data_IF_680166537143
#
_entry.id   IF_680166537143
#
_cell.length_a   1.000
_cell.length_b   1.000
_cell.length_c   1.000
_cell.angle_alpha   90.00
_cell.angle_beta   90.00
_cell.angle_gamma   90.00
#
_symmetry.space_group_name_H-M   'P 1'
#
loop_
_entity.id
_entity.type
_entity.pdbx_description
1 polymer ?
#
# COMPACT_ATOMS: atom_id res chain seq x y z
N UNK A 1 -3.55 42.83 -19.27
CA UNK A 1 -2.14 41.76 -19.60
C UNK A 1 -3.10 40.60 -20.31
N UNK A 2 -2.93 41.19 -21.45
CA UNK A 2 -4.28 39.82 -22.26
C UNK A 2 -4.13 38.22 -21.62
N UNK A 3 -5.13 37.67 -21.67
CA UNK A 3 -5.17 36.46 -21.37
C UNK A 3 -5.38 35.55 -22.65
N UNK A 4 -4.25 35.21 -23.41
CA UNK A 4 -4.54 34.55 -25.23
C UNK A 4 -5.19 33.15 -24.83
N UNK A 5 -6.64 32.75 -24.65
CA UNK A 5 -7.53 31.19 -25.11
C UNK A 5 -6.86 30.67 -25.63
N UNK A 6 -6.02 29.62 -25.08
CA UNK A 6 -5.92 28.32 -26.27
C UNK A 6 -6.53 27.74 -26.19
N UNK A 7 -7.76 28.07 -27.56
CA UNK A 7 -8.36 26.16 -27.77
C UNK A 7 -8.06 25.46 -27.53
N UNK A 8 -7.95 24.31 -26.89
CA UNK A 8 -7.79 22.83 -27.35
C UNK A 8 -8.97 22.17 -27.90
N UNK A 9 -8.75 21.65 -29.31
CA UNK A 9 -9.61 20.73 -29.39
C UNK A 9 -9.59 19.35 -28.63
N UNK A 10 -11.12 18.68 -28.95
CA UNK A 10 -11.24 17.83 -28.37
C UNK A 10 -10.49 16.41 -29.24
N UNK A 11 -9.55 15.54 -28.27
CA UNK A 11 -9.08 14.09 -28.51
C UNK A 11 -9.53 13.29 -29.33
N UNK A 12 -10.92 13.36 -29.36
CA UNK A 12 -12.27 12.29 -29.85
C UNK A 12 -12.15 11.65 -31.10
N UNK A 13 -11.46 11.96 -32.16
CA UNK A 13 -11.11 11.57 -33.60
C UNK A 13 -9.87 10.79 -33.49
N UNK A 14 -9.27 10.71 -32.55
CA UNK A 14 -7.38 9.56 -32.38
C UNK A 14 -7.44 8.07 -32.44
N UNK A 15 -8.41 7.44 -32.21
CA UNK A 15 -8.80 6.13 -32.25
C UNK A 15 -9.38 5.46 -33.44
N UNK A 16 -8.70 5.53 -34.76
CA UNK A 16 -8.81 4.69 -35.83
C UNK A 16 -9.54 3.39 -35.70
N UNK A 17 -10.60 3.01 -36.21
CA UNK A 17 -10.85 1.70 -36.35
C UNK A 17 -9.84 0.42 -36.80
N UNK A 18 -9.25 0.82 -37.74
CA UNK A 18 -8.04 0.15 -38.19
C UNK A 18 -7.10 -0.33 -36.76
N UNK A 19 -7.06 0.33 -36.08
CA UNK A 19 -6.69 -0.13 -34.50
C UNK A 19 -7.51 -1.39 -34.30
N UNK A 20 -8.22 -1.27 -34.21
CA UNK A 20 -9.24 -2.39 -33.23
C UNK A 20 -9.38 -3.88 -34.14
N UNK A 21 -9.55 -3.50 -35.21
CA UNK A 21 -9.42 -4.77 -36.17
C UNK A 21 -7.81 -5.72 -35.85
N UNK A 22 -6.76 -5.13 -35.72
CA UNK A 22 -5.71 -5.37 -35.47
C UNK A 22 -5.77 -6.36 -34.33
N UNK A 23 -6.16 -5.77 -33.50
CA UNK A 23 -5.71 -6.21 -31.97
C UNK A 23 -6.67 -7.59 -31.88
N UNK A 24 -8.19 -7.35 -32.78
CA UNK A 24 -8.96 -8.85 -32.48
C UNK A 24 -8.24 -9.79 -33.49
N UNK A 25 -7.67 -9.35 -34.74
CA UNK A 25 -6.48 -10.64 -35.43
C UNK A 25 -5.75 -10.88 -34.85
N UNK A 26 -5.28 -10.51 -33.91
CA UNK A 26 -3.67 -11.08 -33.66
C UNK A 26 -3.76 -12.00 -32.45
N UNK A 27 -4.84 -11.64 -31.60
CA UNK A 27 -5.50 -12.56 -30.14
C UNK A 27 -6.36 -13.64 -30.90
N UNK A 28 -7.37 -13.03 -31.81
CA UNK A 28 -7.99 -14.24 -32.31
C UNK A 28 -7.30 -15.40 -33.29
N UNK A 29 -6.28 -15.15 -34.05
CA UNK A 29 -5.35 -15.95 -34.62
C UNK A 29 -4.22 -16.84 -34.15
N UNK A 30 -3.87 -16.52 -32.81
CA UNK A 30 -3.12 -16.88 -31.67
C UNK A 30 -3.23 -17.89 -30.48
N UNK A 31 -4.89 -17.50 -30.51
CA UNK A 31 -5.81 -18.88 -29.64
C UNK A 31 -6.11 -19.68 -30.45
N UNK A 32 -6.36 -19.59 -31.72
CA UNK A 32 -7.64 -20.92 -32.46
C UNK A 32 -7.28 -22.12 -32.83
N UNK A 33 -6.14 -22.26 -33.11
CA UNK A 33 -5.59 -22.85 -34.10
C UNK A 33 -5.39 -24.02 -33.89
N UNK A 34 -4.36 -24.97 -32.85
CA UNK A 34 -4.28 -25.77 -32.87
C UNK A 34 -4.69 -26.74 -31.46
N UNK A 35 -5.65 -27.25 -31.33
CA UNK A 35 -6.64 -28.24 -30.78
C UNK A 35 -7.23 -29.75 -31.15
N UNK A 36 -5.90 -30.44 -32.18
CA UNK A 36 -5.99 -31.83 -32.44
C UNK A 36 -5.09 -32.78 -31.64
N UNK A 37 -5.70 -33.65 -30.78
CA UNK A 37 -3.86 -34.65 -30.24
C UNK A 37 -2.92 -33.76 -29.73
N UNK A 38 -2.81 -33.78 -28.04
CA UNK A 38 -2.09 -34.62 -27.18
C UNK A 38 -2.49 -34.33 -26.07
N UNK A 39 -2.31 -35.49 -25.22
CA UNK A 39 -2.70 -35.79 -23.63
C UNK A 39 -1.13 -35.72 -23.12
N UNK A 40 -0.77 -34.33 -23.20
CA UNK A 40 0.96 -33.96 -22.29
C UNK A 40 0.61 -32.86 -21.48
N UNK A 41 0.62 -32.41 -20.60
CA UNK A 41 0.50 -31.54 -19.85
C UNK A 41 0.48 -30.02 -19.81
N UNK A 42 -0.20 -29.63 -19.09
CA UNK A 42 -0.39 -28.18 -19.64
C UNK A 42 0.35 -27.27 -20.36
N UNK A 43 0.00 -26.79 -21.36
CA UNK A 43 1.07 -26.55 -22.05
C UNK A 43 0.80 -24.78 -21.85
N UNK A 44 1.97 -24.44 -20.94
CA UNK A 44 2.24 -22.81 -20.62
C UNK A 44 1.43 -21.83 -22.12
N UNK A 45 0.87 -21.20 -21.76
CA UNK A 45 -0.08 -20.72 -23.11
C UNK A 45 1.35 -19.47 -23.19
N UNK A 46 2.20 -19.82 -24.05
CA UNK A 46 3.47 -18.96 -24.34
C UNK A 46 3.13 -17.88 -25.09
N UNK A 47 2.63 -16.85 -24.59
CA UNK A 47 2.77 -15.54 -25.24
C UNK A 47 3.73 -15.31 -25.90
N UNK A 48 4.06 -15.10 -27.08
CA UNK A 48 5.27 -15.12 -28.01
C UNK A 48 5.13 -13.53 -28.21
N UNK A 49 5.47 -12.63 -27.30
CA UNK A 49 5.60 -11.15 -27.55
C UNK A 49 7.03 -11.64 -28.23
N UNK A 50 7.36 -10.19 -29.35
CA UNK A 50 8.32 -9.96 -29.37
C UNK A 50 9.33 -9.75 -29.04
N UNK A 51 10.37 -10.20 -29.57
CA UNK A 51 11.88 -10.06 -28.34
C UNK A 51 12.43 -8.65 -28.41
N UNK A 52 11.48 -7.85 -28.89
CA UNK A 52 11.97 -6.47 -28.60
C UNK A 52 10.97 -5.36 -27.69
N UNK A 53 10.09 -6.09 -27.38
CA UNK A 53 9.12 -5.64 -25.97
C UNK A 53 10.07 -5.48 -24.35
N UNK A 54 11.23 -4.04 -24.57
CA UNK A 54 11.78 -4.07 -23.33
C UNK A 54 10.85 -3.28 -22.41
N UNK A 55 10.74 -4.03 -21.45
CA UNK A 55 9.80 -3.65 -20.01
C UNK A 55 10.57 -2.32 -19.22
N UNK A 56 9.74 -1.29 -18.76
CA UNK A 56 10.34 -0.67 -17.86
C UNK A 56 9.93 -0.75 -16.49
N UNK A 57 10.94 -0.74 -15.25
CA UNK A 57 10.30 -0.58 -14.09
C UNK A 57 10.81 0.53 -13.49
N UNK A 58 10.90 0.80 -12.29
CA UNK A 58 10.90 1.62 -11.34
C UNK A 58 11.55 1.38 -10.05
N UNK A 59 12.95 1.53 -9.72
CA UNK A 59 13.07 1.13 -8.54
C UNK A 59 11.82 2.06 -7.00
N UNK A 60 11.83 0.95 -6.09
CA UNK A 60 10.39 1.54 -4.98
C UNK A 60 11.21 2.49 -4.34
N UNK A 61 12.72 2.24 -4.37
CA UNK A 61 12.66 3.43 -3.35
C UNK A 61 12.32 5.10 -4.05
N UNK A 62 12.53 5.20 -5.38
CA UNK A 62 11.93 6.18 -6.30
C UNK A 62 10.26 6.33 -5.99
N UNK A 63 9.74 5.32 -6.21
CA UNK A 63 7.64 5.44 -5.89
C UNK A 63 7.58 6.04 -5.22
N UNK A 64 8.02 5.51 -3.73
CA UNK A 64 7.73 5.82 -2.08
C UNK A 64 8.52 6.80 -1.66
N UNK A 65 9.66 7.63 -2.21
CA UNK A 65 9.74 9.23 -2.07
C UNK A 65 9.39 9.97 -1.98
N UNK A 66 9.76 11.01 -0.76
CA UNK A 66 8.66 12.10 -0.68
C UNK A 66 6.94 11.35 -0.54
N UNK A 67 6.93 10.66 0.62
CA UNK A 67 5.35 10.07 0.52
C UNK A 67 4.54 9.44 -0.62
N UNK A 68 5.53 9.29 -1.56
CA UNK A 68 4.92 8.86 -2.54
C UNK A 68 4.34 9.78 -3.51
N UNK A 69 5.08 10.81 -3.40
CA UNK A 69 4.69 12.26 -4.90
C UNK A 69 4.16 11.99 -5.92
N UNK A 70 4.88 10.61 -6.58
CA UNK A 70 4.64 9.90 -7.68
C UNK A 70 3.07 9.57 -7.84
N UNK A 71 2.56 9.08 -7.22
CA UNK A 71 1.23 8.67 -6.88
C UNK A 71 0.39 9.47 -6.71
N UNK A 72 1.05 10.94 -6.62
CA UNK A 72 -0.38 12.30 -7.06
C UNK A 72 -1.34 12.55 -8.43
N UNK A 73 -2.12 12.81 -8.11
CA UNK A 73 -2.62 13.06 -9.32
C UNK A 73 -2.91 13.78 -10.54
N UNK A 74 -1.53 14.31 -10.83
CA UNK A 74 -1.17 14.68 -11.62
C UNK A 74 -1.19 13.91 -12.63
N UNK A 75 -1.11 14.08 -14.10
CA UNK A 75 -0.77 13.44 -15.42
C UNK A 75 0.32 13.23 -15.52
N UNK A 76 1.08 12.15 -16.21
CA UNK A 76 2.53 12.20 -15.82
C UNK A 76 3.05 12.52 -16.69
N UNK A 77 4.51 13.04 -16.37
CA UNK A 77 5.36 13.97 -17.18
C UNK A 77 6.58 13.23 -18.02
N UNK A 78 7.44 13.92 -18.66
CA UNK A 78 8.47 13.53 -19.59
C UNK A 78 8.80 12.74 -18.29
N UNK A 79 9.65 13.49 -17.63
CA UNK A 79 9.96 13.51 -16.33
C UNK A 79 10.02 12.30 -15.38
N UNK A 80 9.00 11.95 -14.99
CA UNK A 80 8.16 11.02 -14.32
C UNK A 80 8.60 9.80 -15.71
N UNK A 81 8.34 9.47 -16.85
CA UNK A 81 8.66 8.51 -17.54
C UNK A 81 10.68 8.11 -17.65
N UNK A 82 11.54 9.12 -17.56
CA UNK A 82 12.46 8.70 -17.45
C UNK A 82 12.80 8.58 -15.85
N UNK A 83 11.88 8.21 -15.13
CA UNK A 83 12.39 8.00 -13.77
C UNK A 83 12.25 5.97 -13.88
N UNK A 84 11.96 5.50 -14.93
CA UNK A 84 11.81 4.29 -15.27
C UNK A 84 13.29 3.98 -15.72
N UNK A 85 13.91 2.72 -15.72
CA UNK A 85 14.65 1.99 -16.44
C UNK A 85 14.21 0.49 -17.46
N UNK A 86 14.70 0.18 -18.23
CA UNK A 86 14.35 -0.90 -19.05
C UNK A 86 14.67 -1.81 -18.32
N UNK A 87 14.24 -2.76 -18.40
CA UNK A 87 14.44 -4.11 -17.33
C UNK A 87 13.53 -5.18 -17.96
N UNK A 88 14.42 -6.60 -18.12
CA UNK A 88 13.80 -7.75 -18.25
C UNK A 88 12.76 -8.43 -17.43
N UNK A 89 12.17 -8.22 -16.15
CA UNK A 89 12.16 -8.52 -14.93
C UNK A 89 11.42 -7.74 -14.12
N UNK A 90 10.00 -8.00 -13.36
CA UNK A 90 9.95 -6.35 -12.19
C UNK A 90 9.34 -7.56 -11.35
N UNK A 91 10.24 -7.11 -9.88
CA UNK A 91 9.51 -7.92 -8.67
C UNK A 91 8.56 -8.31 -8.01
N UNK A 92 7.50 -6.78 -8.48
CA UNK A 92 6.34 -6.34 -8.07
C UNK A 92 5.74 -5.74 -9.13
N UNK A 93 4.66 -5.75 -9.67
CA UNK A 93 3.30 -5.19 -10.30
C UNK A 93 2.53 -4.69 -9.69
N UNK A 94 2.35 -3.18 -9.26
CA UNK A 94 1.42 -2.59 -8.36
C UNK A 94 -0.09 -2.46 -8.97
N UNK A 95 -0.72 -3.21 -8.71
CA UNK A 95 -2.45 -2.51 -8.95
C UNK A 95 -2.61 -2.14 -8.26
N UNK A 96 -3.47 -0.60 -8.93
CA UNK A 96 -3.86 0.31 -7.82
C UNK A 96 -5.07 1.01 -8.28
N UNK A 97 -5.78 1.56 -7.54
CA UNK A 97 -6.92 2.60 -7.97
C UNK A 97 -5.95 4.05 -7.97
N UNK A 98 -6.69 4.97 -8.90
CA UNK A 98 -5.86 6.52 -8.99
C UNK A 98 -6.93 7.26 -8.38
N UNK A 99 -8.54 6.63 -7.35
CA UNK A 99 -9.16 7.22 -7.16
C UNK A 99 -8.77 7.73 -5.71
N UNK A 100 -8.06 6.55 -4.68
CA UNK A 100 -7.42 6.49 -3.81
C UNK A 100 -6.38 7.35 -3.31
N UNK A 101 -6.46 8.06 -2.04
CA UNK A 101 -5.60 9.15 -1.64
C UNK A 101 -4.52 8.89 -1.93
N UNK A 102 -2.83 9.53 -2.13
CA UNK A 102 -1.81 9.09 -2.12
C UNK A 102 -1.52 8.56 -1.16
N UNK A 103 -1.65 9.60 0.16
CA UNK A 103 -0.77 9.18 1.37
C UNK A 103 -1.34 7.70 1.95
N UNK A 104 -2.47 6.60 1.43
CA UNK A 104 -2.86 5.91 2.17
C UNK A 104 -2.43 4.43 1.03
N UNK A 105 -2.34 5.06 -0.31
CA UNK A 105 -1.18 4.17 -1.13
C UNK A 105 0.56 3.88 -0.90
N UNK A 106 1.05 5.19 -0.31
CA UNK A 106 2.02 5.33 -0.03
C UNK A 106 2.20 4.21 1.60
N UNK A 107 1.24 4.56 2.44
CA UNK A 107 1.36 3.63 3.49
C UNK A 107 1.27 2.31 3.08
N UNK A 108 0.34 1.95 2.31
CA UNK A 108 0.24 0.76 2.09
C UNK A 108 1.38 -0.06 1.48
N UNK A 109 2.00 0.58 0.47
CA UNK A 109 3.40 -0.20 -0.14
C UNK A 109 4.49 0.13 1.15
N UNK A 110 4.90 0.91 1.99
CA UNK A 110 5.36 1.54 3.21
C UNK A 110 5.25 -0.32 3.70
N UNK A 111 4.12 -0.52 4.54
CA UNK A 111 4.08 -1.98 4.89
C UNK A 111 4.40 -2.69 4.02
N UNK A 112 4.20 -2.93 2.85
CA UNK A 112 4.75 -4.32 2.38
C UNK A 112 5.79 -4.41 2.06
N UNK A 113 6.64 -3.18 1.59
CA UNK A 113 8.25 -3.28 1.21
C UNK A 113 9.15 -3.06 2.58
N UNK A 114 8.66 -2.00 3.41
CA UNK A 114 9.92 -1.70 4.58
C UNK A 114 9.33 -2.20 6.30
N UNK A 115 8.21 -3.08 6.17
CA UNK A 115 7.75 -3.31 7.78
C UNK A 115 8.89 -4.74 8.55
N UNK A 116 9.80 -5.25 8.02
CA UNK A 116 10.73 -6.11 8.44
C UNK A 116 11.52 -5.29 8.30
N UNK A 117 12.71 -4.24 8.28
CA UNK A 117 13.48 -3.24 8.51
C UNK A 117 13.08 -2.39 9.17
N UNK A 118 11.87 -2.26 9.30
CA UNK A 118 11.28 -1.05 10.68
C UNK A 118 11.05 -1.71 12.04
N UNK A 119 10.85 -2.79 11.78
CA UNK A 119 11.07 -3.93 13.48
C UNK A 119 12.44 -4.09 13.86
N UNK A 120 12.97 -4.35 12.93
CA UNK A 120 14.33 -4.82 13.49
C UNK A 120 15.00 -3.29 13.89
N UNK A 121 14.81 -2.02 13.07
CA UNK A 121 15.83 -1.47 14.32
C UNK A 121 14.91 -0.64 14.94
N UNK A 122 13.51 -1.04 15.06
CA UNK A 122 13.06 -0.53 16.73
C UNK A 122 13.69 -1.32 17.27
N UNK A 123 13.40 -2.66 17.25
CA UNK A 123 14.06 -3.41 18.27
C UNK A 123 15.36 -2.87 19.07
N UNK A 124 16.32 -2.96 17.64
CA UNK A 124 17.53 -2.49 17.89
C UNK A 124 18.02 -0.79 19.08
N UNK A 125 16.75 -0.58 18.47
CA UNK A 125 16.43 0.95 19.66
C UNK A 125 16.04 0.81 20.51
N UNK A 126 15.34 0.64 20.40
CA UNK A 126 14.48 -0.42 22.27
C UNK A 126 15.53 -0.68 22.56
N UNK A 127 16.42 -1.51 22.72
CA UNK A 127 17.23 -2.49 23.29
C UNK A 127 18.82 -1.30 23.56
N UNK A 128 19.36 -0.47 22.64
CA UNK A 128 19.68 0.11 22.81
C UNK A 128 19.51 1.27 24.12
N UNK A 129 18.59 1.88 24.07
CA UNK A 129 17.91 2.43 24.82
C UNK A 129 17.71 1.86 26.52
N UNK A 130 17.36 0.78 26.17
CA UNK A 130 17.36 -0.17 27.71
C UNK A 130 18.85 -0.40 28.02
N UNK A 131 19.78 -0.58 27.35
CA UNK A 131 21.33 -0.95 28.20
C UNK A 131 21.61 0.66 28.65
N UNK A 132 21.36 1.97 27.58
CA UNK A 132 21.51 3.18 28.20
C UNK A 132 20.95 3.26 29.54
N UNK A 133 19.46 2.86 29.88
CA UNK A 133 19.06 3.26 31.26
C UNK A 133 19.58 2.02 32.00
N UNK A 134 19.92 0.70 31.64
CA UNK A 134 20.81 -0.16 32.55
C UNK A 134 22.05 1.13 33.30
N UNK A 135 22.45 1.57 32.44
CA UNK A 135 23.86 1.98 32.37
C UNK A 135 23.86 3.17 33.06
N UNK A 136 22.89 3.78 33.91
CA UNK A 136 22.87 5.09 34.24
C UNK A 136 22.69 5.84 33.33
N UNK A 137 23.01 5.76 32.20
CA UNK A 137 23.25 7.12 30.97
C UNK A 137 21.49 8.29 30.45
N UNK A 138 20.54 6.98 30.50
CA UNK A 138 19.50 7.50 30.16
C UNK A 138 18.54 8.24 31.77
N UNK A 139 17.74 8.91 32.06
CA UNK A 139 17.51 8.90 33.66
C UNK A 139 16.32 7.91 33.32
N UNK A 140 16.45 7.43 34.60
CA UNK A 140 14.89 6.69 35.32
C UNK A 140 14.51 7.50 35.89
N UNK A 141 13.01 7.49 35.28
CA UNK A 141 12.08 8.79 36.00
C UNK A 141 11.92 7.51 37.30
N UNK A 142 12.11 8.33 38.40
CA UNK A 142 11.68 8.11 39.66
C UNK A 142 9.92 8.52 40.03
N UNK A 143 9.63 7.63 40.31
CA UNK A 143 8.03 8.30 41.05
C UNK A 143 8.27 7.78 42.67
N UNK A 144 8.39 8.92 43.42
CA UNK A 144 8.44 9.00 45.25
C UNK A 144 6.87 8.72 45.32
N UNK A 145 7.19 7.89 46.64
CA UNK A 145 5.36 7.46 47.00
C UNK A 145 5.68 8.56 48.04
N UNK A 146 4.59 9.54 48.17
CA UNK A 146 4.63 10.17 49.86
C UNK A 146 3.79 9.81 50.64
N UNK A 147 4.09 9.15 51.43
CA UNK A 147 3.51 8.42 52.72
C UNK A 147 2.40 9.28 53.24
N UNK A 148 1.14 8.49 53.01
CA UNK A 148 0.06 9.14 53.05
C UNK A 148 -0.23 9.22 54.76
N UNK A 149 -0.12 8.42 55.75
CA UNK A 149 -0.98 8.31 56.73
C UNK A 149 -0.12 8.24 58.04
N UNK A 150 1.41 8.29 58.19
CA UNK A 150 2.65 8.69 59.38
C UNK A 150 2.52 7.18 59.77
N UNK A 151 2.04 6.18 59.11
CA UNK A 151 2.22 4.62 59.03
C UNK A 151 3.45 4.90 58.34
N UNK A 152 4.78 4.75 59.41
CA UNK A 152 6.39 4.49 59.00
C UNK A 152 6.41 3.11 58.19
N UNK A 153 6.23 2.79 57.02
CA UNK A 153 6.14 1.99 56.04
C UNK A 153 7.73 1.99 55.82
N UNK A 154 8.59 2.85 56.36
CA UNK A 154 9.78 3.20 55.95
C UNK A 154 10.74 2.24 55.18
N UNK A 155 10.89 1.24 55.70
CA UNK A 155 11.75 -0.41 55.10
C UNK A 155 11.11 -1.03 53.84
N UNK A 156 10.38 -0.43 53.15
CA UNK A 156 9.65 -1.57 51.72
C UNK A 156 8.92 -0.67 50.91
N UNK A 157 9.17 0.08 51.00
CA UNK A 157 9.05 1.30 49.79
C UNK A 157 9.66 0.70 48.49
N UNK A 158 9.54 0.39 48.25
CA UNK A 158 9.71 -0.32 45.99
C UNK A 158 9.81 0.69 45.39
N UNK A 159 10.97 1.70 45.25
CA UNK A 159 10.97 2.51 44.36
C UNK A 159 10.76 1.67 43.13
N UNK A 160 9.55 2.17 42.35
CA UNK A 160 9.20 2.19 41.24
C UNK A 160 10.19 3.25 40.27
N UNK A 161 10.52 2.10 38.80
CA UNK A 161 11.07 2.82 38.56
C UNK A 161 10.62 2.70 36.70
N UNK A 162 10.32 3.73 36.42
CA UNK A 162 9.43 4.21 34.81
C UNK A 162 10.52 4.06 33.45
N UNK A 163 10.78 3.16 32.59
CA UNK A 163 11.56 3.22 31.47
C UNK A 163 10.70 3.89 30.19
N UNK A 164 10.70 5.17 29.97
CA UNK A 164 9.92 5.85 29.13
C UNK A 164 10.60 5.92 27.32
N UNK A 165 11.53 5.87 27.80
CA UNK A 165 12.46 6.18 26.23
C UNK A 165 12.44 4.99 25.67
N UNK A 166 12.51 3.90 26.33
CA UNK A 166 12.33 2.60 25.39
C UNK A 166 11.38 2.50 24.16
N UNK A 167 9.69 2.77 24.82
CA UNK A 167 8.82 2.71 24.50
C UNK A 167 8.70 3.87 23.27
N UNK A 168 9.04 5.50 23.61
CA UNK A 168 9.50 6.38 22.68
C UNK A 168 10.01 6.33 21.30
N UNK A 169 11.40 5.83 22.09
CA UNK A 169 12.61 5.40 20.55
C UNK A 169 12.22 4.18 19.82
N UNK A 170 11.33 3.03 20.39
CA UNK A 170 11.40 2.37 19.88
C UNK A 170 10.02 2.50 18.74
N UNK A 171 9.26 3.06 19.10
CA UNK A 171 8.11 3.94 18.07
C UNK A 171 8.21 4.45 17.38
N UNK A 172 8.85 5.80 17.51
CA UNK A 172 9.55 6.96 16.49
C UNK A 172 10.95 5.64 15.76
N UNK A 173 12.01 5.11 16.11
CA UNK A 173 12.41 4.52 15.47
C UNK A 173 11.78 3.64 14.28
N UNK A 174 10.65 3.06 14.55
CA UNK A 174 9.97 2.17 13.79
C UNK A 174 9.03 3.19 12.64
N UNK A 175 8.66 4.16 12.91
CA UNK A 175 7.83 5.01 12.07
C UNK A 175 8.91 5.45 11.13
N UNK A 176 9.64 6.28 11.62
CA UNK A 176 10.63 6.65 10.71
C UNK A 176 11.56 5.95 9.60
N UNK A 177 11.65 4.69 10.46
CA UNK A 177 12.17 3.37 9.40
C UNK A 177 10.83 3.43 8.41
N UNK A 178 9.72 2.85 8.89
CA UNK A 178 8.69 2.54 8.00
C UNK A 178 8.80 3.54 6.80
N UNK A 179 8.57 5.19 6.64
CA UNK A 179 8.73 5.78 5.68
C UNK A 179 9.57 6.01 5.47
N UNK A 180 11.17 6.37 5.72
CA UNK A 180 12.39 7.06 4.93
C UNK A 180 13.54 5.27 4.94
N UNK A 181 13.02 4.14 5.32
CA UNK A 181 13.54 3.62 4.51
C UNK A 181 14.46 3.11 3.19
N UNK A 182 13.50 3.88 1.87
CA UNK A 182 13.97 3.84 1.00
C UNK A 182 14.87 4.75 0.38
N UNK A 183 15.00 5.82 1.54
CA UNK A 183 15.99 7.01 1.68
C UNK A 183 17.43 6.51 2.60
N UNK A 184 17.00 6.21 3.10
CA UNK A 184 18.37 5.36 3.95
C UNK A 184 19.12 3.98 3.30
N UNK A 185 18.32 3.80 2.90
CA UNK A 185 18.82 1.99 2.16
C UNK A 185 19.73 2.78 0.48
N UNK A 186 19.03 3.65 0.15
CA UNK A 186 20.05 4.77 -0.93
C UNK A 186 21.10 5.10 -0.58
N UNK A 187 21.43 5.81 0.84
CA UNK A 187 22.33 6.65 1.35
C UNK A 187 23.30 5.08 0.87
N UNK A 188 23.50 3.78 1.65
CA UNK A 188 24.01 3.09 1.46
C UNK A 188 24.28 2.04 0.13
N UNK A 189 23.93 2.59 -0.84
CA UNK A 189 23.87 2.51 -2.23
C UNK A 189 23.09 0.86 -2.64
N UNK A 190 22.27 0.93 -1.70
CA UNK A 190 20.99 -0.54 -2.18
C UNK A 190 19.91 -0.01 -2.41
N UNK A 191 19.59 -0.52 -4.26
CA UNK A 191 18.49 0.03 -4.64
C UNK A 191 17.63 -1.43 -4.27
N UNK A 192 16.27 -0.69 -4.05
CA UNK A 192 15.27 -1.70 -3.66
C UNK A 192 14.69 -2.32 -4.65
N UNK A 193 13.97 -3.07 -4.83
CA UNK A 193 13.13 -4.09 -5.86
C UNK A 193 12.82 -2.71 -7.02
N UNK A 194 13.23 -3.22 -8.09
CA UNK A 194 12.29 -2.90 -9.28
C UNK A 194 10.82 -3.30 -9.16
N UNK A 195 9.86 -2.04 -9.59
CA UNK A 195 8.18 -2.22 -9.58
C UNK A 195 8.04 -1.73 -10.42
N UNK A 196 6.84 -2.19 -11.00
CA UNK A 196 5.68 -2.04 -12.31
C UNK A 196 5.45 -0.77 -11.75
N UNK A 197 4.96 0.44 -12.08
CA UNK A 197 4.34 1.16 -11.66
C UNK A 197 3.76 2.06 -13.38
N UNK A 198 2.59 1.80 -13.82
CA UNK A 198 1.75 2.78 -15.01
C UNK A 198 2.16 4.00 -15.23
N UNK A 199 2.17 5.12 -14.40
CA UNK A 199 2.67 6.49 -14.85
C UNK A 199 4.14 6.84 -15.08
N UNK A 200 5.26 5.40 -14.29
CA UNK A 200 6.50 5.63 -15.21
C UNK A 200 6.68 4.72 -16.05
N UNK A 201 5.97 3.58 -16.25
CA UNK A 201 6.54 2.33 -17.41
C UNK A 201 5.68 2.70 -18.34
N UNK A 202 4.70 3.41 -18.50
CA UNK A 202 3.92 3.51 -19.68
C UNK A 202 4.27 5.46 -19.96
N UNK A 203 4.60 5.67 -20.99
CA UNK A 203 4.88 7.01 -21.57
C UNK A 203 3.40 7.82 -21.80
N UNK A 204 3.48 8.67 -20.72
CA UNK A 204 1.86 9.59 -20.61
C UNK A 204 1.74 10.63 -21.52
N UNK A 205 2.78 10.86 -22.31
CA UNK A 205 2.89 11.97 -23.16
C UNK A 205 3.11 12.09 -24.48
N UNK A 206 4.04 10.43 -25.12
CA UNK A 206 3.64 10.25 -26.88
C UNK A 206 2.55 9.44 -26.38
N UNK A 207 1.74 9.42 -27.42
CA UNK A 207 0.02 8.75 -27.56
C UNK A 207 0.75 7.55 -28.12
N UNK A 208 1.62 7.30 -29.44
CA UNK A 208 2.08 5.96 -29.49
C UNK A 208 2.84 5.01 -28.61
N UNK A 209 3.89 4.99 -27.92
CA UNK A 209 4.27 5.08 -26.50
C UNK A 209 3.38 4.64 -25.88
N UNK A 210 2.54 5.03 -25.50
CA UNK A 210 1.07 4.91 -24.26
C UNK A 210 0.45 3.73 -24.53
N UNK A 211 -0.08 3.78 -25.90
CA UNK A 211 -0.68 2.81 -26.67
C UNK A 211 0.23 1.99 -26.24
N UNK A 212 1.27 1.19 -27.17
CA UNK A 212 1.93 0.30 -27.24
C UNK A 212 2.36 0.09 -25.54
N UNK A 213 2.55 0.78 -24.69
CA UNK A 213 2.95 0.59 -23.44
C UNK A 213 1.49 -0.30 -22.67
N UNK A 214 0.17 0.30 -22.83
CA UNK A 214 -0.68 -0.33 -22.69
C UNK A 214 -1.12 -2.03 -23.14
N UNK A 215 -0.77 -2.01 -24.26
CA UNK A 215 -0.94 -3.02 -25.20
C UNK A 215 0.05 -4.57 -24.54
N UNK A 216 0.93 -3.78 -23.98
CA UNK A 216 2.61 -4.49 -23.18
C UNK A 216 2.02 -4.86 -21.75
N UNK A 217 1.11 -4.61 -21.25
CA UNK A 217 0.45 -4.78 -19.87
C UNK A 217 0.37 -6.70 -19.61
N UNK A 218 -0.05 -7.26 -20.20
CA UNK A 218 0.05 -8.61 -20.46
C UNK A 218 1.15 -9.33 -20.34
N UNK A 219 2.40 -8.80 -20.53
CA UNK A 219 3.86 -9.24 -21.06
C UNK A 219 4.40 -8.42 -19.41
N UNK A 220 4.04 -7.89 -19.43
CA UNK A 220 4.07 -7.15 -17.95
C UNK A 220 3.79 -8.28 -16.87
N UNK A 221 2.33 -8.16 -16.70
CA UNK A 221 2.24 -9.37 -15.68
C UNK A 221 2.95 -10.89 -15.57
N UNK A 222 3.08 -10.92 -16.99
CA UNK A 222 3.81 -12.23 -17.10
C UNK A 222 5.15 -12.31 -16.61
N UNK A 223 6.16 -11.18 -16.85
CA UNK A 223 7.46 -10.90 -16.18
C UNK A 223 7.55 -10.23 -14.53
N UNK A 224 6.25 -9.92 -13.92
CA UNK A 224 6.12 -9.72 -12.85
C UNK A 224 6.28 -10.96 -11.95
N UNK A 225 7.06 -10.82 -10.95
CA UNK A 225 7.11 -11.89 -10.00
C UNK A 225 6.07 -12.16 -9.16
N UNK A 226 5.36 -10.77 -8.40
CA UNK A 226 4.25 -10.56 -7.95
C UNK A 226 3.16 -10.07 -8.01
N UNK A 227 2.28 -9.99 -7.49
CA UNK A 227 1.06 -8.94 -8.18
C UNK A 227 0.41 -8.36 -6.66
N UNK A 228 1.01 -6.93 -6.22
CA UNK A 228 1.03 -6.33 -5.08
C UNK A 228 -0.43 -5.60 -5.63
N UNK A 229 -1.48 -6.21 -4.94
CA UNK A 229 -2.87 -4.79 -5.30
C UNK A 229 -3.18 -4.12 -3.96
N UNK A 230 -3.20 -3.25 -4.53
CA UNK A 230 -3.24 -1.90 -3.42
C UNK A 230 -4.94 -1.95 -3.37
N UNK A 231 -5.33 -2.61 -2.11
CA UNK A 231 -6.86 -2.40 -1.55
C UNK A 231 -7.62 -1.67 -1.49
N UNK A 232 -8.48 -1.01 -2.54
CA UNK A 232 -9.80 -0.12 -1.63
C UNK A 232 -11.01 -0.74 -2.32
N UNK A 233 -12.16 -0.35 -1.74
CA UNK A 233 -13.53 -1.21 -2.31
C UNK A 233 -13.68 -0.75 -3.92
N UNK A 234 -13.01 0.40 -4.29
CA UNK A 234 -13.04 0.64 -5.89
C UNK A 234 -12.60 -0.07 -6.77
N UNK A 235 -11.11 -0.90 -6.05
CA UNK A 235 -10.22 -1.35 -6.67
C UNK A 235 -11.18 -2.62 -8.09
N UNK A 236 -12.11 -3.47 -7.47
CA UNK A 236 -12.89 -4.53 -8.15
C UNK A 236 -14.08 -3.45 -9.44
N UNK A 237 -13.98 -2.70 -9.43
CA UNK A 237 -14.74 -1.78 -9.89
C UNK A 237 -13.98 -1.24 -11.18
N UNK A 238 -13.26 -0.87 -11.27
CA UNK A 238 -12.41 -0.29 -12.33
C UNK A 238 -12.33 -1.88 -13.51
N UNK A 239 -12.44 -1.38 -14.30
CA UNK A 239 -12.03 -2.51 -15.77
C UNK A 239 -10.33 -2.86 -15.45
N UNK A 240 -9.94 -1.51 -15.71
CA UNK A 240 -8.33 -2.77 -15.60
C UNK A 240 -7.75 -2.88 -14.83
N UNK A 241 -8.01 -2.69 -13.07
CA UNK A 241 -7.06 -3.58 -11.87
C UNK A 241 -7.97 -4.55 -12.21
N UNK A 242 -9.40 -5.22 -12.68
CA UNK A 242 -10.05 -5.99 -12.82
C UNK A 242 -9.70 -7.17 -13.45
N UNK A 243 -8.90 -6.40 -15.12
CA UNK A 243 -8.11 -6.80 -16.26
C UNK A 243 -6.71 -7.46 -15.70
N UNK A 244 -5.92 -6.35 -15.17
CA UNK A 244 -4.42 -7.17 -14.07
C UNK A 244 -4.71 -8.15 -13.62
N UNK A 245 -5.75 -8.18 -12.74
CA UNK A 245 -6.23 -9.68 -11.90
C UNK A 245 -6.19 -10.78 -12.69
N UNK A 246 -6.89 -10.77 -13.71
CA UNK A 246 -7.31 -11.43 -14.32
C UNK A 246 -6.48 -12.06 -15.10
N UNK A 247 -5.79 -11.60 -15.52
CA UNK A 247 -4.69 -11.78 -16.28
C UNK A 247 -3.84 -12.89 -15.47
N UNK A 248 -3.33 -12.08 -14.69
CA UNK A 248 -2.37 -12.50 -13.39
C UNK A 248 -2.28 -13.93 -12.71
N UNK A 249 -4.21 -14.14 -12.65
CA UNK A 249 -4.41 -15.52 -12.74
C UNK A 249 -4.84 -16.20 -13.86
N UNK A 250 -4.95 -15.57 -14.49
CA UNK A 250 -4.86 -16.60 -16.04
C UNK A 250 -3.15 -17.09 -16.27
N UNK A 251 -2.94 -16.54 -15.73
CA UNK A 251 -1.22 -16.99 -16.10
C UNK A 251 -0.77 -18.26 -14.88
N UNK A 252 -1.39 -18.60 -14.11
CA UNK A 252 -1.80 -19.81 -13.01
C UNK A 252 -0.36 -19.08 -11.47
N UNK A 253 -0.87 -17.78 -11.59
CA UNK A 253 -0.16 -17.09 -10.86
C UNK A 253 -0.47 -16.81 -9.20
N UNK A 254 -1.71 -17.33 -8.79
CA UNK A 254 -2.49 -16.66 -8.35
C UNK A 254 -1.92 -16.91 -6.55
N UNK A 255 -0.90 -18.03 -5.90
CA UNK A 255 0.11 -17.59 -4.95
C UNK A 255 0.78 -16.62 -4.64
N UNK A 256 0.93 -15.98 -6.17
CA UNK A 256 1.78 -14.63 -6.06
C UNK A 256 1.06 -13.25 -5.64
N UNK A 257 -0.19 -13.49 -5.86
CA UNK A 257 -1.28 -12.36 -5.47
C UNK A 257 -1.05 -11.81 -3.99
N UNK A 258 -0.73 -10.92 -3.74
CA UNK A 258 -0.52 -9.72 -2.32
C UNK A 258 -1.62 -8.63 -2.61
N UNK A 259 -2.34 -9.01 -1.48
CA UNK A 259 -3.32 -7.66 -1.20
C UNK A 259 -3.13 -6.81 -0.30
N UNK A 260 -2.87 -5.81 -0.20
CA UNK A 260 -2.61 -4.49 0.61
C UNK A 260 -3.64 -3.44 1.02
N UNK A 261 -4.21 -3.64 2.43
CA UNK A 261 -5.68 -2.62 2.13
C UNK A 261 -4.93 -1.66 2.80
N UNK A 262 -5.34 -0.42 2.02
CA UNK A 262 -5.04 0.91 2.41
C UNK A 262 -5.47 1.24 3.37
N UNK A 263 -6.42 0.85 4.06
CA UNK A 263 -6.83 1.47 5.60
C UNK A 263 -6.42 0.45 6.50
N UNK A 264 -5.48 -0.70 6.66
CA UNK A 264 -5.32 -1.05 7.50
C UNK A 264 -4.13 -0.08 8.30
N UNK A 265 -3.05 -0.01 7.24
CA UNK A 265 -1.73 0.72 7.15
C UNK A 265 -2.24 1.65 8.04
N UNK A 266 -3.28 2.55 7.58
CA UNK A 266 -3.89 3.98 8.09
C UNK A 266 -4.38 3.91 9.46
N UNK A 267 -5.25 2.82 9.84
CA UNK A 267 -5.53 2.55 11.04
C UNK A 267 -4.46 2.18 11.93
N UNK A 268 -3.51 1.19 11.99
CA UNK A 268 -2.25 0.65 12.24
C UNK A 268 -1.41 2.07 12.86
N UNK A 269 -1.10 2.88 11.74
CA UNK A 269 -0.82 4.36 12.29
C UNK A 269 -1.40 5.07 13.81
N UNK A 270 -2.67 5.44 13.48
CA UNK A 270 -3.62 6.25 14.18
C UNK A 270 -3.36 5.75 15.82
N UNK A 271 -3.66 4.03 15.68
CA UNK A 271 -3.97 3.10 16.70
C UNK A 271 -2.60 2.98 17.30
N UNK A 272 -1.70 2.95 17.01
CA UNK A 272 0.00 3.19 17.32
C UNK A 272 -0.15 4.35 18.04
N UNK A 273 -0.09 5.47 17.40
CA UNK A 273 -0.07 6.29 17.97
C UNK A 273 -0.96 6.85 19.61
N UNK A 274 -1.61 6.66 19.12
CA UNK A 274 -3.23 6.68 20.05
C UNK A 274 -2.66 5.54 21.51
N UNK A 275 -2.04 4.88 21.40
CA UNK A 275 -1.50 4.23 22.16
C UNK A 275 -0.50 4.24 22.65
N UNK A 276 0.41 5.09 22.34
CA UNK A 276 1.74 5.72 22.37
C UNK A 276 1.31 6.65 23.13
N UNK A 277 0.22 7.56 23.59
CA UNK A 277 -0.10 8.66 23.86
C UNK A 277 -0.84 8.14 25.23
N UNK A 278 -1.91 7.42 25.17
CA UNK A 278 -1.76 6.38 26.26
C UNK A 278 -1.08 5.99 27.35
N UNK A 279 -0.09 5.15 26.72
CA UNK A 279 1.37 5.19 27.29
C UNK A 279 1.98 6.12 28.01
N UNK A 280 2.24 7.76 27.25
CA UNK A 280 2.85 8.55 28.12
C UNK A 280 1.94 9.27 28.81
N UNK A 281 0.96 8.94 28.45
CA UNK A 281 -0.08 9.92 29.60
C UNK A 281 -0.30 8.83 31.18
N UNK A 282 -0.15 7.86 30.98
CA UNK A 282 -0.87 6.73 32.22
C UNK A 282 1.39 6.91 33.10
N UNK A 283 2.31 7.27 32.28
CA UNK A 283 3.34 7.26 33.21
C UNK A 283 3.29 8.67 33.94
N UNK A 284 3.23 10.07 33.10
CA UNK A 284 3.30 10.73 33.95
C UNK A 284 1.97 11.23 34.84
N UNK A 285 0.82 10.34 34.71
CA UNK A 285 0.05 10.18 35.86
C UNK A 285 0.27 9.81 37.32
N UNK A 286 1.47 8.61 37.01
CA UNK A 286 2.45 8.43 38.23
C UNK A 286 3.30 8.67 38.60
N UNK A 287 3.67 10.21 37.97
CA UNK A 287 4.66 11.04 37.93
C UNK A 287 4.52 11.89 39.07
N UNK A 288 3.12 12.74 39.26
CA UNK A 288 3.00 14.07 39.40
C UNK A 288 2.87 14.05 41.39
N UNK A 289 3.89 14.72 42.37
CA UNK A 289 3.72 14.84 43.74
C UNK A 289 2.49 14.93 44.20
N UNK A 290 1.76 16.10 43.76
CA UNK A 290 0.57 16.55 43.66
C UNK A 290 -0.73 15.73 43.38
N UNK A 291 -0.59 14.93 42.06
CA UNK A 291 -1.24 14.06 41.32
C UNK A 291 -1.30 12.58 42.16
N UNK A 292 -0.67 12.32 43.04
CA UNK A 292 -0.17 11.05 43.86
C UNK A 292 -1.59 11.23 45.57
N UNK A 293 -1.58 12.78 45.68
CA UNK A 293 -2.88 13.09 46.60
C UNK A 293 -4.08 13.01 45.85
N UNK A 294 -4.29 13.59 44.34
CA UNK A 294 -5.62 13.07 43.71
C UNK A 294 -6.07 11.67 43.73
N UNK A 295 -4.95 10.91 43.06
CA UNK A 295 -4.85 9.50 42.85
C UNK A 295 -5.11 8.68 44.33
N UNK A 296 -4.65 8.73 45.27
CA UNK A 296 -5.26 8.78 46.46
C UNK A 296 -6.25 8.99 47.42
N UNK A 297 -6.92 10.08 46.94
CA UNK A 297 -8.25 10.21 47.06
C UNK A 297 -8.99 9.02 46.26
N UNK A 298 -10.12 8.68 46.62
CA UNK A 298 -10.98 7.12 46.07
C UNK A 298 -11.16 7.68 44.83
N UNK A 299 -11.82 9.02 44.26
CA UNK A 299 -12.42 9.80 43.17
C UNK A 299 -10.94 9.85 42.30
N UNK A 300 -9.48 9.76 42.43
CA UNK A 300 -8.60 9.94 41.16
C UNK A 300 -8.00 8.76 40.60
N UNK A 301 -7.65 7.45 42.18
CA UNK A 301 -7.82 6.29 41.43
C UNK A 301 -8.48 5.68 40.71
N UNK A 302 -10.17 5.91 41.05
CA UNK A 302 -11.40 5.89 40.05
C UNK A 302 -11.83 6.39 38.61
N UNK A 303 -11.18 7.49 38.74
CA UNK A 303 -10.68 8.32 37.18
C UNK A 303 -9.80 7.58 36.58
N UNK A 304 -8.41 7.20 37.32
CA UNK A 304 -7.43 6.75 36.24
C UNK A 304 -7.61 5.36 35.81
N UNK A 305 -8.29 4.44 37.02
CA UNK A 305 -8.89 2.96 36.32
C UNK A 305 -10.14 3.25 35.13
N UNK A 306 -10.68 4.47 35.36
CA UNK A 306 -12.01 4.27 34.35
C UNK A 306 -11.09 4.78 32.94
N UNK A 307 -10.09 5.86 33.54
CA UNK A 307 -9.97 6.22 31.45
C UNK A 307 -8.74 5.25 30.94
N UNK A 308 -8.32 4.40 31.80
CA UNK A 308 -7.41 3.38 31.33
C UNK A 308 -8.19 2.19 30.62
N UNK A 309 -9.68 2.06 31.74
CA UNK A 309 -10.15 0.95 30.59
C UNK A 309 -11.31 1.63 29.89
N UNK A 310 -11.65 2.53 29.70
CA UNK A 310 -12.02 3.31 28.75
C UNK A 310 -11.37 3.25 27.45
N UNK A 311 -9.83 4.01 27.46
CA UNK A 311 -8.60 3.85 26.64
C UNK A 311 -8.65 2.25 26.07
N UNK A 312 -8.26 1.41 26.82
CA UNK A 312 -8.31 0.08 26.51
C UNK A 312 -9.38 -0.64 25.46
N UNK A 313 -11.17 -0.42 26.24
CA UNK A 313 -11.94 -0.70 25.72
C UNK A 313 -12.10 0.17 24.33
N UNK A 314 -11.70 1.41 24.23
CA UNK A 314 -11.86 1.94 22.78
C UNK A 314 -10.40 1.25 22.03
N UNK A 315 -9.73 1.19 22.20
CA UNK A 315 -8.54 0.36 21.07
C UNK A 315 -9.10 -0.66 20.90
N UNK A 316 -9.58 -1.78 21.70
CA UNK A 316 -9.83 -3.46 21.56
C UNK A 316 -11.32 -3.22 20.80
N UNK A 317 -12.38 -1.98 20.58
CA UNK A 317 -13.15 -1.80 20.28
C UNK A 317 -12.84 -1.29 18.69
N UNK A 318 -11.65 -0.47 18.02
CA UNK A 318 -11.31 0.03 17.68
C UNK A 318 -10.79 -1.50 16.76
N UNK A 319 -9.88 -1.88 17.02
CA UNK A 319 -9.04 -2.98 16.89
C UNK A 319 -10.21 -4.40 16.39
N UNK A 320 -11.32 -4.73 16.92
CA UNK A 320 -12.42 -5.26 16.24
C UNK A 320 -13.14 -4.32 14.95
N UNK A 321 -13.24 -3.13 15.03
CA UNK A 321 -13.61 -2.55 13.92
C UNK A 321 -12.92 -2.83 12.79
N UNK A 322 -11.71 -2.71 12.86
CA UNK A 322 -10.91 -2.61 11.65
C UNK A 322 -10.56 -4.55 11.18
N UNK A 323 -10.81 -5.11 12.48
CA UNK A 323 -10.77 -6.59 12.19
C UNK A 323 -12.04 -6.99 11.57
N UNK A 324 -12.77 -6.81 12.17
CA UNK A 324 -14.88 -6.51 11.16
C UNK A 324 -14.36 -6.16 10.15
N UNK A 325 -14.12 -4.75 9.47
CA UNK A 325 -13.75 -4.37 8.33
C UNK A 325 -13.25 -5.04 7.09
N UNK A 326 -11.86 -5.49 7.74
CA UNK A 326 -11.16 -6.42 6.81
C UNK A 326 -11.73 -7.74 6.74
N UNK A 327 -12.20 -8.39 7.74
CA UNK A 327 -13.02 -9.23 7.37
C UNK A 327 -14.29 -9.42 6.35
N UNK A 328 -14.61 -8.47 6.51
CA UNK A 328 -15.66 -8.19 5.49
C UNK A 328 -15.22 -7.46 4.18
N UNK A 329 -13.89 -7.00 4.12
CA UNK A 329 -13.25 -6.43 3.01
C UNK A 329 -12.66 -7.97 2.65
N UNK A 330 -12.15 -8.91 2.77
CA UNK A 330 -11.64 -9.96 2.42
C UNK A 330 -13.19 -11.40 1.93
N UNK A 331 -14.10 -11.15 2.72
CA UNK A 331 -15.46 -11.74 1.78
C UNK A 331 -15.93 -10.91 1.09
N UNK A 332 -15.55 -9.65 1.05
CA UNK A 332 -16.58 -8.90 -0.50
C UNK A 332 -15.53 -9.22 -1.82
N UNK A 333 -14.33 -9.07 -1.51
CA UNK A 333 -13.12 -9.83 -2.28
C UNK A 333 -13.47 -10.97 -3.16
N UNK A 334 -13.52 -12.06 -2.04
CA UNK A 334 -14.00 -13.43 -2.55
C UNK A 334 -14.93 -13.78 -3.45
N UNK A 335 -15.82 -12.99 -3.19
CA UNK A 335 -17.54 -12.55 -3.58
C UNK A 335 -17.15 -12.69 -5.04
N UNK A 336 -16.54 -11.02 -5.34
CA UNK A 336 -16.30 -10.59 -6.24
C UNK A 336 -15.74 -11.29 -7.17
N UNK A 337 -14.47 -12.19 -6.38
CA UNK A 337 -13.61 -12.82 -7.50
C UNK A 337 -14.20 -14.10 -8.07
N UNK A 338 -15.56 -14.61 -6.96
CA UNK A 338 -16.14 -15.88 -7.22
C UNK A 338 -17.41 -15.42 -8.15
N UNK A 339 -17.55 -14.49 -8.54
CA UNK A 339 -18.46 -13.77 -9.55
C UNK A 339 -18.07 -13.46 -10.41
N UNK A 340 -16.81 -13.32 -10.99
CA UNK A 340 -15.97 -12.87 -12.17
C UNK A 340 -15.52 -14.52 -12.18
N UNK A 341 -15.09 -14.69 -11.52
CA UNK A 341 -14.81 -16.65 -11.83
C UNK A 341 -16.01 -17.40 -12.31
N UNK A 342 -16.75 -17.54 -12.03
CA UNK A 342 -18.28 -17.96 -12.47
C UNK A 342 -18.71 -17.63 -13.79
N UNK A 343 -18.85 -16.26 -13.61
CA UNK A 343 -19.05 -15.34 -15.37
C UNK A 343 -17.83 -15.89 -16.26
N UNK A 344 -16.93 -15.88 -16.08
CA UNK A 344 -15.89 -16.31 -17.01
C UNK A 344 -15.86 -18.19 -17.49
N UNK A 345 -15.86 -18.60 -16.47
CA UNK A 345 -16.51 -20.27 -16.78
C UNK A 345 -17.71 -20.34 -17.53
N UNK A 346 -18.66 -19.21 -17.80
CA UNK A 346 -19.51 -19.62 -18.72
C UNK A 346 -19.11 -18.97 -19.85
N UNK A 347 -18.07 -18.00 -20.27
CA UNK A 347 -18.32 -17.07 -21.17
C UNK A 347 -16.52 -17.14 -21.92
N UNK A 348 -15.78 -17.95 -21.11
CA UNK A 348 -14.47 -17.81 -21.76
C UNK A 348 -14.09 -18.02 -23.39
N UNK A 349 -14.63 -18.67 -24.19
CA UNK A 349 -14.88 -18.16 -25.47
C UNK A 349 -15.49 -17.02 -25.91
N UNK A 350 -16.39 -16.44 -25.36
CA UNK A 350 -16.78 -15.25 -25.39
C UNK A 350 -15.96 -13.54 -25.19
N UNK A 351 -15.37 -13.39 -23.71
CA UNK A 351 -14.88 -12.71 -22.97
C UNK A 351 -13.44 -12.16 -23.93
N UNK A 352 -13.01 -12.97 -24.37
CA UNK A 352 -11.53 -12.52 -25.62
C UNK A 352 -11.81 -11.57 -26.95
N UNK A 353 -13.18 -11.60 -26.90
CA UNK A 353 -13.90 -11.10 -28.26
C UNK A 353 -14.39 -9.66 -27.61
N UNK A 354 -15.25 -9.83 -26.41
CA UNK A 354 -16.22 -8.64 -26.28
C UNK A 354 -15.69 -7.97 -25.21
N UNK A 355 -14.47 -8.31 -24.38
CA UNK A 355 -13.73 -7.63 -23.60
C UNK A 355 -12.85 -6.48 -23.93
N UNK A 356 -12.17 -6.86 -24.91
CA UNK A 356 -11.74 -5.78 -26.15
C UNK A 356 -12.48 -5.16 -26.66
N UNK A 357 -13.69 -5.60 -27.21
CA UNK A 357 -14.75 -4.72 -28.04
C UNK A 357 -15.18 -3.62 -27.11
N UNK A 358 -15.20 -3.86 -25.41
CA UNK A 358 -15.84 -3.03 -24.69
C UNK A 358 -14.74 -1.87 -24.27
N UNK A 359 -14.06 -2.09 -23.89
CA UNK A 359 -12.60 -1.48 -23.64
C UNK A 359 -12.46 -0.28 -25.15
N UNK A 360 -12.57 -0.84 -26.04
CA UNK A 360 -12.85 -0.15 -27.60
C UNK A 360 -13.87 0.96 -27.61
N UNK A 361 -15.24 0.26 -26.93
CA UNK A 361 -16.28 1.06 -27.25
C UNK A 361 -16.20 2.15 -26.00
N UNK A 362 -15.56 2.15 -24.91
CA UNK A 362 -15.25 2.87 -23.96
C UNK A 362 -14.38 3.93 -23.77
N UNK A 363 -13.27 3.91 -25.10
CA UNK A 363 -12.40 4.90 -25.58
C UNK A 363 -13.08 6.10 -25.95
N UNK A 364 -14.50 6.20 -26.23
CA UNK A 364 -15.41 6.76 -26.64
C UNK A 364 -15.31 7.99 -25.47
N UNK A 365 -14.65 8.23 -24.62
CA UNK A 365 -14.83 8.34 -23.31
C UNK A 365 -13.63 9.69 -23.19
N UNK A 366 -13.64 10.88 -24.07
CA UNK A 366 -13.11 11.91 -23.69
C UNK A 366 -13.41 13.01 -22.95
N UNK A 367 -14.60 12.76 -22.50
CA UNK A 367 -15.11 13.45 -21.42
C UNK A 367 -15.12 12.74 -20.06
N UNK A 368 -13.73 12.21 -19.82
CA UNK A 368 -13.68 11.78 -18.24
C UNK A 368 -13.48 12.94 -17.42
N UNK A 369 -14.19 12.87 -15.93
CA UNK A 369 -14.83 14.30 -15.57
C UNK A 369 -12.92 14.44 -14.46
N UNK A 370 -12.12 14.37 -14.91
CA UNK A 370 -10.78 14.78 -15.04
C UNK A 370 -10.20 15.88 -15.12
N UNK A 371 -11.40 16.95 -15.49
CA UNK A 371 -11.15 18.53 -15.72
C UNK A 371 -12.46 19.38 -14.94
N UNK A 372 -13.12 18.53 -14.40
CA UNK A 372 -14.56 19.71 -13.82
C UNK A 372 -14.47 19.32 -12.15
N UNK A 373 -13.25 20.25 -11.20
CA UNK A 373 -13.60 20.86 -10.28
C UNK A 373 -12.50 21.31 -10.04
N UNK A 374 -12.50 22.79 -9.14
CA UNK A 374 -10.98 23.54 -8.92
C UNK A 374 -10.81 22.98 -7.52
#
# INVERSE_FOLDING_TARGET
MSSTGMVLEPIGSLMDDDILDDLQLDLGHRLGTDRSSRTSNPSKLSLQFSDEFLCRGVGVTKVLRRFGKLFNRSLGTEEDYQLGQEVHEVSAFITHNWSLKRWKKCMALCCYFHIVPACVVSLVVQLFLFVLVLADKLPLIRADYVDVDGIDISETAREYHVGCWCMVGGWSAFWLTLFLWADVAAMFGRSGPIVFVDKVCIDQVNIDRKKQGILAIPAWLACSDTLVAVFSDELLVKLWTCFELCTFVALGRTDKIRVEPALLSYASFFLSMFFLILLIWNQLLLMGDDTNRVLQSALGLELCVTVAVLGYSGLLSLIFAVLAHWGRLCHRIRKQVHELWFSEHCNLLAIGTSFTAQILKTNSWTNSPWQSSP
#
